data_IF_345955756879
#
_entry.id   IF_345955756879
#
_cell.length_a   1.000
_cell.length_b   1.000
_cell.length_c   1.000
_cell.angle_alpha   90.00
_cell.angle_beta   90.00
_cell.angle_gamma   90.00
#
_symmetry.space_group_name_H-M   'P 1'
#
loop_
_entity.id
_entity.type
_entity.pdbx_description
1 polymer ?
#
# COMPACT_ATOMS: atom_id res chain seq x y z
N UNK A 1 -30.51 -45.20 32.92
CA UNK A 1 -30.89 -43.69 31.97
C UNK A 1 -29.11 -42.60 31.57
N UNK A 2 -28.15 -43.41 32.71
CA UNK A 2 -27.27 -42.38 32.57
C UNK A 2 -26.34 -42.90 31.81
N UNK A 3 -26.34 -43.65 30.40
CA UNK A 3 -25.49 -43.87 29.46
C UNK A 3 -25.65 -43.07 28.12
N UNK A 4 -26.63 -42.04 27.94
CA UNK A 4 -26.89 -41.59 26.46
C UNK A 4 -26.63 -39.93 26.81
N UNK A 5 -25.86 -39.13 27.61
CA UNK A 5 -25.39 -37.82 27.25
C UNK A 5 -24.15 -37.35 27.16
N UNK A 6 -22.97 -38.71 27.14
CA UNK A 6 -21.38 -38.65 27.16
C UNK A 6 -20.84 -38.52 25.83
N UNK A 7 -20.94 -38.43 25.26
CA UNK A 7 -20.89 -37.67 23.76
C UNK A 7 -21.34 -36.24 23.27
N UNK A 8 -21.08 -34.82 24.00
CA UNK A 8 -20.27 -34.10 23.53
C UNK A 8 -19.19 -33.98 22.46
N UNK A 9 -19.38 -33.74 21.18
CA UNK A 9 -17.94 -33.50 20.71
C UNK A 9 -17.74 -32.60 20.88
N UNK A 10 -16.99 -32.00 21.51
CA UNK A 10 -16.68 -30.78 21.84
C UNK A 10 -15.86 -30.55 19.99
N UNK A 11 -16.32 -29.83 19.51
CA UNK A 11 -16.05 -29.56 17.85
C UNK A 11 -15.72 -28.01 18.41
N UNK A 12 -14.30 -28.04 19.18
CA UNK A 12 -13.34 -27.17 18.93
C UNK A 12 -12.56 -26.72 17.47
N UNK A 13 -13.75 -26.02 16.45
CA UNK A 13 -12.82 -25.16 15.61
C UNK A 13 -11.92 -24.89 15.97
N UNK A 14 -10.50 -25.57 15.87
CA UNK A 14 -9.58 -24.77 15.86
C UNK A 14 -9.51 -23.83 14.74
N UNK A 15 -9.77 -22.29 15.14
CA UNK A 15 -9.65 -21.38 14.15
C UNK A 15 -7.91 -21.41 14.07
N UNK A 16 -7.72 -22.26 12.90
CA UNK A 16 -6.03 -22.42 12.11
C UNK A 16 -6.08 -20.74 12.35
N UNK A 17 -5.25 -20.11 13.19
CA UNK A 17 -4.52 -18.93 12.87
C UNK A 17 -3.36 -19.09 11.70
N UNK A 18 -3.95 -18.11 11.14
CA UNK A 18 -2.83 -17.73 10.22
C UNK A 18 -1.70 -16.86 9.91
N UNK A 19 -1.01 -17.79 10.55
CA UNK A 19 0.25 -17.11 10.49
C UNK A 19 1.57 -17.19 9.13
N UNK A 20 2.25 -16.14 9.04
CA UNK A 20 3.31 -15.80 7.64
C UNK A 20 4.24 -17.23 8.14
N UNK A 21 4.39 -17.57 7.05
CA UNK A 21 5.39 -18.58 6.62
C UNK A 21 6.91 -18.48 7.16
N UNK A 22 6.97 -17.54 7.17
CA UNK A 22 8.83 -17.19 7.32
C UNK A 22 9.13 -15.58 7.62
N UNK A 23 9.86 -15.18 8.35
CA UNK A 23 10.54 -14.01 8.66
C UNK A 23 10.24 -13.13 7.28
N UNK A 24 10.84 -13.62 5.88
CA UNK A 24 10.13 -13.28 4.73
C UNK A 24 9.36 -12.49 4.13
N UNK A 25 8.56 -13.74 4.01
CA UNK A 25 6.87 -13.62 3.91
C UNK A 25 6.61 -12.07 4.47
N UNK A 26 6.84 -12.48 6.25
CA UNK A 26 6.11 -11.36 6.97
C UNK A 26 6.82 -9.95 6.60
N UNK A 27 8.26 -9.76 6.50
CA UNK A 27 8.71 -8.32 5.80
C UNK A 27 8.12 -8.13 4.33
N UNK A 28 8.31 -8.97 3.52
CA UNK A 28 7.45 -8.17 2.17
C UNK A 28 6.16 -8.30 2.11
N UNK A 29 5.34 -8.89 3.25
CA UNK A 29 3.71 -8.06 3.10
C UNK A 29 3.96 -6.90 3.86
N UNK A 30 4.59 -7.08 5.11
CA UNK A 30 4.75 -5.62 5.82
C UNK A 30 5.32 -4.34 4.73
N UNK A 31 6.57 -4.84 4.51
CA UNK A 31 6.22 -3.89 2.77
C UNK A 31 5.37 -3.26 2.16
N UNK A 32 4.84 -4.39 1.55
CA UNK A 32 3.81 -4.67 0.32
C UNK A 32 2.43 -3.58 1.03
N UNK A 33 2.14 -3.53 2.62
CA UNK A 33 1.16 -2.76 3.15
C UNK A 33 1.62 -1.58 3.29
N UNK A 34 2.87 -1.37 3.46
CA UNK A 34 3.39 0.11 3.72
C UNK A 34 3.64 0.82 2.05
N UNK A 35 3.83 0.04 1.39
CA UNK A 35 4.22 0.84 -0.13
C UNK A 35 2.84 1.03 -0.76
N UNK A 36 2.17 2.47 -0.98
CA UNK A 36 1.34 2.60 -1.77
C UNK A 36 1.17 3.67 -2.90
N UNK A 37 0.33 3.92 -3.39
CA UNK A 37 0.40 4.95 -4.53
C UNK A 37 0.78 5.82 -4.21
N UNK A 38 0.36 6.77 -3.08
CA UNK A 38 1.01 7.76 -2.36
C UNK A 38 3.21 7.88 -2.50
N UNK A 39 3.38 7.03 -2.10
CA UNK A 39 4.60 6.79 -2.27
C UNK A 39 5.57 7.08 -3.44
N UNK A 40 4.49 6.20 -4.42
CA UNK A 40 5.05 6.38 -5.78
C UNK A 40 4.51 7.91 -6.40
N UNK A 41 3.61 8.73 -6.22
CA UNK A 41 3.13 9.40 -6.70
C UNK A 41 3.82 10.48 -5.76
N UNK A 42 2.93 10.75 -4.78
CA UNK A 42 2.44 12.14 -3.79
C UNK A 42 3.67 12.37 -3.47
N UNK A 43 4.76 11.55 -2.56
CA UNK A 43 5.71 11.92 -2.06
C UNK A 43 6.55 12.52 -2.78
N UNK A 44 7.14 12.26 -4.49
CA UNK A 44 8.08 12.56 -4.72
C UNK A 44 7.84 13.78 -5.18
N UNK A 45 6.58 14.43 -5.62
CA UNK A 45 5.60 15.78 -5.92
C UNK A 45 5.83 16.57 -4.90
N UNK A 46 5.47 16.35 -3.25
CA UNK A 46 5.97 17.52 -2.28
C UNK A 46 7.03 16.94 -1.88
N UNK A 47 8.11 16.17 -2.03
CA UNK A 47 9.56 16.10 -1.44
C UNK A 47 10.07 17.32 -2.80
N UNK A 48 9.92 17.10 -3.93
CA UNK A 48 10.35 18.55 -4.61
C UNK A 48 9.72 20.12 -4.48
N UNK A 49 8.50 19.92 -4.07
CA UNK A 49 7.97 21.48 -3.75
C UNK A 49 8.08 21.81 -2.37
N UNK A 50 8.54 21.26 -1.43
CA UNK A 50 8.54 21.48 -0.24
C UNK A 50 10.19 21.35 0.26
N UNK A 51 11.17 21.97 -0.35
CA UNK A 51 12.47 21.88 -0.09
C UNK A 51 13.35 20.98 -0.34
N UNK A 52 13.23 19.73 -1.12
CA UNK A 52 13.97 18.73 -1.75
C UNK A 52 15.36 18.25 -0.56
N UNK A 53 16.00 18.60 -0.56
CA UNK A 53 17.03 17.74 0.30
C UNK A 53 16.49 17.53 2.22
N UNK A 54 15.95 18.78 2.02
CA UNK A 54 15.29 19.36 3.17
C UNK A 54 14.52 18.14 3.84
N UNK A 55 13.35 18.51 3.29
CA UNK A 55 12.13 17.26 3.13
C UNK A 55 12.77 16.27 3.46
N UNK A 56 13.64 15.35 2.85
CA UNK A 56 13.97 14.05 3.09
C UNK A 56 14.99 14.07 4.59
N UNK A 57 15.69 15.14 4.72
CA UNK A 57 16.43 14.89 5.95
C UNK A 57 15.49 14.49 7.19
N UNK A 58 14.62 15.83 7.23
CA UNK A 58 13.20 15.62 8.27
C UNK A 58 12.59 14.45 8.09
N UNK A 59 12.18 14.09 7.11
CA UNK A 59 11.35 12.90 6.85
C UNK A 59 12.01 11.29 7.04
N UNK A 60 13.75 11.49 7.49
CA UNK A 60 14.21 10.31 7.74
C UNK A 60 14.49 10.16 9.48
N UNK A 61 14.46 11.43 9.80
CA UNK A 61 14.34 11.23 10.91
C UNK A 61 13.38 11.11 11.58
N UNK A 62 12.24 11.11 11.50
CA UNK A 62 10.69 11.27 11.68
C UNK A 62 10.42 9.33 11.52
N UNK A 63 11.13 9.07 10.56
CA UNK A 63 10.72 7.71 10.23
C UNK A 63 11.71 6.92 11.31
N UNK A 64 12.62 7.44 11.49
CA UNK A 64 13.84 6.39 12.26
C UNK A 64 13.44 6.58 13.90
N UNK A 65 12.84 7.80 13.92
CA UNK A 65 11.99 8.29 15.82
C UNK A 65 10.68 7.36 15.57
N UNK A 66 9.96 8.34 15.29
CA UNK A 66 8.12 8.10 15.32
C UNK A 66 8.15 6.92 14.55
N UNK A 67 8.41 6.50 13.29
CA UNK A 67 7.98 5.64 12.10
C UNK A 67 8.25 4.30 12.69
N UNK A 68 9.48 4.37 13.06
CA UNK A 68 9.91 2.66 13.88
C UNK A 68 9.22 1.83 15.08
N UNK A 69 9.20 3.17 16.01
CA UNK A 69 9.02 3.32 17.32
C UNK A 69 7.13 2.77 17.16
N UNK A 70 6.61 3.09 16.62
CA UNK A 70 5.59 3.19 16.01
C UNK A 70 4.52 1.97 15.44
N UNK A 71 5.64 1.36 14.51
CA UNK A 71 5.43 -0.04 14.10
C UNK A 71 5.78 -0.87 14.93
N UNK A 72 7.14 -0.59 15.73
CA UNK A 72 7.26 -1.86 16.41
C UNK A 72 6.48 -2.17 17.69
N UNK A 73 5.78 -0.76 18.15
CA UNK A 73 4.85 -1.15 19.23
C UNK A 73 3.72 -2.05 18.44
N UNK A 74 3.16 -1.90 17.48
CA UNK A 74 1.91 -2.29 16.48
C UNK A 74 1.89 -3.81 16.48
N UNK A 75 3.21 -4.10 15.90
CA UNK A 75 4.00 -5.76 15.88
C UNK A 75 4.03 -6.53 17.95
N UNK A 76 4.32 -5.10 18.40
CA UNK A 76 4.45 -5.99 19.64
C UNK A 76 3.26 -6.39 20.43
N UNK A 77 2.16 -5.40 20.06
CA UNK A 77 0.37 -5.84 20.25
C UNK A 77 -0.03 -7.14 19.65
N UNK A 78 0.39 -6.96 18.49
CA UNK A 78 -0.33 -7.82 17.57
C UNK A 78 0.23 -9.28 17.72
N UNK A 79 1.46 -9.32 18.16
CA UNK A 79 1.98 -10.54 18.91
C UNK A 79 1.50 -10.98 19.73
N UNK A 80 1.42 -9.88 21.29
CA UNK A 80 0.94 -10.29 22.56
C UNK A 80 -0.36 -10.61 22.83
N UNK A 81 -1.35 -10.26 21.35
CA UNK A 81 -3.01 -10.47 21.44
C UNK A 81 -3.63 -11.68 20.93
N UNK A 82 -2.84 -11.79 19.30
CA UNK A 82 -2.95 -12.46 18.24
C UNK A 82 -4.70 -11.95 17.97
N UNK A 83 -4.89 -11.02 17.90
CA UNK A 83 -6.48 -10.84 18.11
C UNK A 83 -6.12 -9.20 17.26
N UNK A 84 -7.46 -8.96 16.27
CA UNK A 84 -7.63 -7.37 15.34
C UNK A 84 -7.53 -6.74 16.03
N UNK A 85 -7.07 -5.46 15.60
CA UNK A 85 -7.32 -4.20 16.61
C UNK A 85 -8.29 -3.64 17.81
N UNK A 86 -9.53 -3.92 17.16
CA UNK A 86 -10.62 -3.67 18.26
C UNK A 86 -10.16 -4.52 19.51
N UNK A 87 -10.19 -5.87 19.38
CA UNK A 87 -9.84 -6.78 20.29
C UNK A 87 -8.57 -6.70 21.01
N UNK A 88 -7.29 -6.44 20.20
CA UNK A 88 -6.08 -6.00 20.95
C UNK A 88 -5.98 -4.86 22.14
N UNK A 89 -6.54 -3.83 21.72
CA UNK A 89 -6.74 -2.88 22.51
C UNK A 89 -8.08 -2.92 23.73
N UNK A 90 -8.91 -4.19 23.70
CA UNK A 90 -9.97 -3.82 24.61
C UNK A 90 -9.03 -5.01 25.31
N UNK A 91 -8.25 -6.46 24.91
CA UNK A 91 -7.55 -7.06 25.98
C UNK A 91 -7.03 -7.14 26.68
N UNK A 92 -5.95 -5.40 26.28
CA UNK A 92 -4.95 -4.66 27.55
C UNK A 92 -5.71 -3.83 28.09
N UNK A 93 -6.48 -3.35 27.94
CA UNK A 93 -7.62 -2.55 28.48
C UNK A 93 -8.81 -2.09 28.07
N UNK A 94 -10.04 -2.89 29.02
CA UNK A 94 -11.07 -2.57 28.73
C UNK A 94 -11.53 -1.47 28.16
N UNK A 95 -11.22 0.24 29.05
CA UNK A 95 -11.11 1.31 28.61
C UNK A 95 -10.53 1.60 27.28
N UNK A 96 -9.88 0.73 26.41
CA UNK A 96 -9.24 1.53 25.38
C UNK A 96 -10.00 0.81 24.09
N UNK A 97 -10.95 0.31 24.46
CA UNK A 97 -11.61 -0.36 23.33
C UNK A 97 -11.95 0.68 22.03
N UNK A 98 -12.41 1.86 22.54
CA UNK A 98 -12.70 2.85 21.85
C UNK A 98 -11.23 3.25 20.69
N UNK A 99 -10.45 2.98 21.37
CA UNK A 99 -8.99 3.58 20.72
C UNK A 99 -8.71 2.47 19.42
N UNK A 100 -9.23 1.06 19.81
CA UNK A 100 -9.27 -0.18 18.86
C UNK A 100 -10.37 0.48 17.59
N UNK A 101 -11.46 0.77 18.00
CA UNK A 101 -12.37 1.42 17.10
C UNK A 101 -12.11 2.15 15.88
N UNK A 102 -11.41 3.20 16.92
CA UNK A 102 -10.77 4.68 16.35
C UNK A 102 -9.81 4.03 14.60
N UNK A 103 -9.08 3.02 15.41
CA UNK A 103 -7.78 2.51 14.51
C UNK A 103 -8.29 1.47 13.79
N UNK A 104 -9.58 0.86 14.20
CA UNK A 104 -10.16 0.05 12.79
C UNK A 104 -10.88 1.19 11.62
N UNK A 105 -11.66 1.85 11.86
CA UNK A 105 -12.12 3.06 11.45
C UNK A 105 -11.08 4.14 10.26
N UNK A 106 -9.86 4.04 10.62
CA UNK A 106 -8.86 4.43 9.22
C UNK A 106 -8.99 3.88 8.24
N UNK A 107 -8.39 2.60 8.18
CA UNK A 107 -8.65 1.72 6.95
C UNK A 107 -10.28 1.54 6.19
N UNK A 108 -10.80 1.55 7.13
CA UNK A 108 -12.07 1.13 6.18
C UNK A 108 -12.54 2.87 5.88
N UNK A 109 -12.15 4.21 6.01
CA UNK A 109 -12.68 5.49 5.08
C UNK A 109 -11.34 5.15 4.54
N UNK A 110 -10.26 5.20 4.04
CA UNK A 110 -8.92 4.74 3.42
C UNK A 110 -9.62 3.68 2.10
N UNK A 111 -10.58 2.34 2.38
CA UNK A 111 -10.71 1.85 1.43
C UNK A 111 -11.75 2.00 0.34
N UNK A 112 -12.65 3.55 0.80
CA UNK A 112 -13.54 4.05 -0.02
C UNK A 112 -12.55 4.90 -0.96
N UNK A 113 -12.10 5.37 -1.01
CA UNK A 113 -11.14 6.23 -2.01
C UNK A 113 -10.15 5.49 -2.49
N UNK A 114 -9.49 4.53 -1.92
CA UNK A 114 -8.25 3.45 -2.65
C UNK A 114 -9.08 3.05 -3.75
N UNK A 115 -10.20 1.97 -3.55
CA UNK A 115 -10.82 1.44 -4.66
C UNK A 115 -11.14 2.19 -5.71
N UNK A 116 -11.07 3.02 -6.01
CA UNK A 116 -11.59 4.11 -7.16
C UNK A 116 -10.04 4.31 -7.36
N UNK A 117 -9.43 4.91 -6.83
CA UNK A 117 -8.02 4.71 -7.75
C UNK A 117 -7.17 3.38 -8.03
N UNK A 118 -7.33 2.58 -7.54
CA UNK A 118 -7.13 1.15 -8.07
C UNK A 118 -7.42 0.94 -9.38
N UNK A 119 -8.91 1.21 -9.43
CA UNK A 119 -9.49 1.01 -10.70
C UNK A 119 -9.01 2.02 -11.78
N UNK A 120 -9.09 3.28 -11.39
CA UNK A 120 -8.12 4.08 -12.04
C UNK A 120 -6.60 3.53 -12.56
N UNK A 121 -5.48 3.23 -11.63
CA UNK A 121 -4.57 2.44 -12.18
C UNK A 121 -5.00 1.29 -13.07
N UNK A 122 -5.34 0.25 -12.68
CA UNK A 122 -5.68 -0.50 -13.49
C UNK A 122 -6.44 -0.61 -14.63
N UNK A 123 -6.83 0.68 -14.95
CA UNK A 123 -7.43 0.97 -16.22
C UNK A 123 -6.46 1.15 -17.36
N UNK A 124 -5.34 2.05 -16.58
CA UNK A 124 -3.75 2.94 -16.92
C UNK A 124 -3.02 1.24 -17.21
N UNK A 125 -2.97 0.44 -16.61
CA UNK A 125 -2.27 -0.89 -16.66
C UNK A 125 -2.89 -1.73 -17.98
N UNK A 126 -4.30 -1.95 -18.03
CA UNK A 126 -4.50 -2.12 -19.22
C UNK A 126 -4.47 -1.38 -20.57
N UNK A 127 -4.58 -0.26 -20.61
CA UNK A 127 -3.95 0.51 -21.98
C UNK A 127 -2.99 0.02 -22.26
N UNK A 128 -1.63 0.31 -21.26
CA UNK A 128 -0.62 0.36 -21.36
C UNK A 128 0.10 -1.40 -22.05
N UNK A 129 -0.91 -2.33 -21.49
CA UNK A 129 -0.40 -3.91 -22.19
C UNK A 129 -1.35 -3.92 -23.23
N UNK A 130 -1.98 -3.13 -23.26
CA UNK A 130 -2.57 -3.56 -24.70
C UNK A 130 -2.06 -2.55 -25.78
N UNK A 131 -1.47 -2.08 -25.72
CA UNK A 131 -0.32 -1.24 -26.74
C UNK A 131 -1.10 0.04 -27.18
N UNK A 132 -2.16 0.53 -26.36
CA UNK A 132 -2.41 1.94 -26.12
C UNK A 132 -1.61 2.92 -25.53
N UNK A 133 -0.33 3.37 -25.60
CA UNK A 133 -0.19 4.09 -24.29
C UNK A 133 0.15 5.38 -25.03
N UNK A 134 -0.33 5.75 -26.25
CA UNK A 134 0.02 6.64 -27.00
C UNK A 134 -1.45 7.24 -27.09
N UNK A 135 -2.78 6.87 -26.87
CA UNK A 135 -4.00 7.10 -26.49
C UNK A 135 -4.02 7.66 -24.68
N UNK A 136 -2.99 7.24 -23.90
CA UNK A 136 -3.24 7.11 -22.63
C UNK A 136 -2.27 8.69 -22.32
N UNK A 137 -1.36 8.85 -23.08
CA UNK A 137 -0.70 10.45 -23.34
C UNK A 137 -1.30 11.89 -23.83
N UNK A 138 -2.21 11.65 -24.01
CA UNK A 138 -3.51 12.72 -24.34
C UNK A 138 -3.93 13.47 -23.27
N UNK A 139 -3.68 14.86 -22.89
CA UNK A 139 -3.89 15.89 -21.48
C UNK A 139 -5.84 15.16 -21.15
N UNK A 140 -6.46 14.96 -22.17
CA UNK A 140 -8.18 15.10 -21.53
C UNK A 140 -8.24 13.64 -21.45
N UNK A 141 -7.20 12.33 -21.65
CA UNK A 141 -7.74 11.09 -21.36
C UNK A 141 -8.06 10.55 -19.73
N UNK A 142 -7.39 11.20 -19.31
CA UNK A 142 -7.88 11.15 -17.55
C UNK A 142 -9.02 11.71 -17.74
N UNK A 143 -9.24 12.88 -18.03
CA UNK A 143 -10.45 13.55 -17.36
C UNK A 143 -11.33 12.72 -18.13
N UNK A 144 -11.55 12.77 -19.22
CA UNK A 144 -12.66 11.77 -20.08
C UNK A 144 -13.00 10.58 -19.59
N UNK A 145 -11.83 9.78 -19.26
CA UNK A 145 -12.37 8.90 -18.42
C UNK A 145 -12.68 8.90 -17.21
N UNK A 146 -12.62 9.62 -16.04
CA UNK A 146 -13.02 9.65 -15.05
C UNK A 146 -14.72 10.47 -14.66
N UNK A 147 -14.95 10.77 -15.78
CA UNK A 147 -16.32 11.28 -15.76
C UNK A 147 -17.07 10.75 -16.81
N UNK A 148 -16.67 9.71 -17.26
CA UNK A 148 -17.57 8.26 -17.75
C UNK A 148 -18.30 8.15 -17.07
N UNK A 149 -19.75 7.85 -17.31
CA UNK A 149 -20.51 6.79 -16.24
C UNK A 149 -20.12 5.74 -15.61
N UNK A 150 -19.77 4.82 -16.64
CA UNK A 150 -19.47 3.32 -16.14
C UNK A 150 -18.23 3.12 -16.23
N UNK A 151 -17.02 3.62 -17.27
CA UNK A 151 -15.67 3.14 -17.13
C UNK A 151 -15.12 2.74 -15.82
N UNK A 152 -15.40 3.97 -14.76
CA UNK A 152 -14.71 4.11 -13.37
C UNK A 152 -15.52 2.77 -12.96
N UNK A 153 -16.32 3.03 -12.58
CA UNK A 153 -17.01 1.90 -11.71
C UNK A 153 -16.40 0.57 -11.90
N UNK A 154 -16.42 0.57 -13.22
CA UNK A 154 -16.14 -1.30 -13.94
C UNK A 154 -15.02 -1.33 -13.32
N UNK A 155 -13.41 -0.54 -13.45
CA UNK A 155 -12.08 -1.01 -13.27
C UNK A 155 -12.46 -0.56 -11.45
N UNK A 156 -13.08 0.26 -10.90
CA UNK A 156 -13.03 -0.13 -9.53
C UNK A 156 -13.72 -1.52 -8.70
N UNK A 157 -14.86 -2.02 -9.58
CA UNK A 157 -14.71 -3.08 -9.17
C UNK A 157 -14.13 -4.82 -9.86
N UNK A 158 -13.80 -4.29 -10.85
CA UNK A 158 -12.71 -4.92 -10.88
C UNK A 158 -11.60 -5.41 -10.14
N UNK A 159 -11.02 -4.20 -9.75
CA UNK A 159 -10.23 -3.94 -8.54
C UNK A 159 -10.13 -4.38 -7.67
N UNK A 160 -11.81 -4.31 -6.87
CA UNK A 160 -11.93 -4.72 -5.39
C UNK A 160 -12.18 -6.25 -5.91
N UNK A 161 -12.75 -6.65 -6.81
CA UNK A 161 -13.17 -8.20 -7.38
C UNK A 161 -11.25 -9.29 -6.80
N UNK A 162 -10.60 -8.36 -7.83
CA UNK A 162 -9.16 -9.58 -7.64
C UNK A 162 -8.66 -8.96 -6.33
N UNK A 163 -8.70 -7.70 -5.21
CA UNK A 163 -8.60 -7.82 -3.95
C UNK A 163 -8.91 -8.84 -3.31
N UNK A 164 -9.97 -8.54 -3.24
CA UNK A 164 -11.51 -9.76 -2.98
C UNK A 164 -10.87 -11.63 -2.62
N UNK A 165 -10.47 -11.61 -3.79
CA UNK A 165 -9.86 -12.81 -4.55
C UNK A 165 -9.13 -13.47 -3.53
N UNK A 166 -7.90 -12.26 -3.48
CA UNK A 166 -6.60 -12.27 -2.86
C UNK A 166 -6.78 -12.55 -1.37
N UNK A 167 -7.57 -11.44 -0.76
CA UNK A 167 -7.79 -11.55 0.63
C UNK A 167 -8.34 -12.53 0.84
N UNK A 168 -9.56 -13.89 0.63
CA UNK A 168 -10.24 -14.39 0.51
C UNK A 168 -9.52 -15.93 0.42
N UNK A 169 -8.14 -15.76 -0.08
CA UNK A 169 -7.17 -17.31 -0.04
C UNK A 169 -6.08 -16.95 1.04
N UNK A 170 -6.73 -15.84 2.14
CA UNK A 170 -6.51 -15.41 3.33
C UNK A 170 -4.51 -15.21 3.36
N UNK A 171 -3.95 -14.92 4.94
CA UNK A 171 -2.53 -14.52 4.31
C UNK A 171 -1.54 -15.24 4.36
N UNK A 172 -1.24 -16.75 4.47
CA UNK A 172 -0.51 -17.22 3.66
C UNK A 172 -0.36 -17.43 2.15
N UNK A 173 -1.22 -17.94 1.35
CA UNK A 173 -1.95 -18.24 0.08
C UNK A 173 -2.32 -17.13 -0.71
N UNK A 174 -2.60 -16.05 -0.25
CA UNK A 174 -3.61 -14.55 -0.71
C UNK A 174 -2.07 -13.88 -0.55
N UNK A 175 -2.36 -12.95 0.38
CA UNK A 175 -1.70 -11.95 0.85
C UNK A 175 0.25 -11.85 0.98
N UNK A 176 0.41 -12.89 1.76
CA UNK A 176 1.83 -13.45 0.90
C UNK A 176 2.36 -13.69 0.03
N UNK A 177 1.62 -14.15 -0.50
CA UNK A 177 2.11 -15.05 -1.37
C UNK A 177 2.43 -14.11 -2.89
N UNK A 178 1.15 -12.82 -3.07
CA UNK A 178 0.81 -11.83 -3.83
C UNK A 178 2.16 -11.16 -3.70
N UNK A 179 2.42 -10.89 -2.09
CA UNK A 179 3.79 -9.30 -1.88
C UNK A 179 4.90 -10.20 -2.18
N UNK A 180 5.18 -11.15 -1.78
CA UNK A 180 6.53 -11.82 -2.43
C UNK A 180 6.72 -12.18 -3.63
N UNK A 181 6.20 -11.95 -4.50
CA UNK A 181 6.19 -11.88 -6.03
C UNK A 181 6.34 -10.44 -6.64
N UNK A 182 4.96 -9.64 -5.76
CA UNK A 182 5.40 -7.86 -6.36
C UNK A 182 6.29 -7.09 -6.11
N UNK A 183 6.70 -7.36 -4.63
CA UNK A 183 7.65 -6.72 -4.32
C UNK A 183 8.76 -6.51 -4.77
N UNK A 184 9.40 -7.55 -5.14
CA UNK A 184 10.45 -7.76 -5.79
C UNK A 184 10.46 -7.21 -7.39
N UNK A 185 9.40 -7.25 -8.11
CA UNK A 185 9.12 -6.92 -9.64
C UNK A 185 9.00 -5.09 -9.08
N UNK A 186 7.95 -4.84 -8.39
CA UNK A 186 8.45 -3.27 -8.13
C UNK A 186 9.47 -2.65 -7.75
N UNK A 187 9.90 -3.44 -6.51
CA UNK A 187 10.98 -2.70 -6.65
C UNK A 187 12.31 -2.27 -7.83
N UNK A 188 12.83 -3.69 -8.70
CA UNK A 188 13.08 -3.80 -9.93
C UNK A 188 12.78 -2.32 -10.91
N UNK A 189 11.26 -2.38 -11.38
CA UNK A 189 10.64 -1.11 -11.78
C UNK A 189 11.05 0.05 -11.25
N UNK A 190 11.32 0.30 -9.73
CA UNK A 190 11.26 1.48 -9.65
C UNK A 190 12.83 2.18 -9.81
N UNK A 191 13.77 1.02 -9.60
CA UNK A 191 15.52 0.83 -10.26
C UNK A 191 15.35 1.36 -11.42
N UNK A 192 14.93 0.79 -12.09
CA UNK A 192 14.89 0.78 -13.77
C UNK A 192 14.14 2.06 -14.11
N UNK A 193 13.25 2.81 -13.64
CA UNK A 193 12.76 3.96 -13.74
C UNK A 193 13.38 5.09 -13.17
N UNK A 194 14.33 4.97 -11.98
CA UNK A 194 15.21 5.95 -11.88
C UNK A 194 16.10 6.01 -12.51
N UNK A 195 16.97 4.83 -12.83
CA UNK A 195 17.84 4.98 -13.98
C UNK A 195 17.40 5.76 -15.42
N UNK A 196 16.47 5.17 -15.97
CA UNK A 196 15.55 5.96 -16.90
C UNK A 196 15.75 7.28 -16.47
N UNK A 197 15.23 7.57 -15.50
CA UNK A 197 14.97 9.33 -15.33
C UNK A 197 16.42 10.20 -15.13
N UNK A 198 17.65 9.29 -15.17
CA UNK A 198 18.38 10.13 -14.70
C UNK A 198 19.36 10.62 -16.09
N UNK A 199 18.45 9.91 -17.36
CA UNK A 199 19.11 9.76 -18.66
C UNK A 199 18.22 11.14 -19.81
N UNK A 200 16.73 11.53 -19.03
CA UNK A 200 16.28 12.61 -19.19
C UNK A 200 16.46 13.95 -19.51
N UNK A 201 16.28 14.52 -20.49
CA UNK A 201 16.45 16.44 -20.30
C UNK A 201 15.24 16.76 -20.54
N UNK A 202 15.05 17.69 -20.00
CA UNK A 202 14.14 18.83 -21.07
C UNK A 202 14.00 20.24 -20.72
N UNK A 203 13.82 20.60 -21.54
CA UNK A 203 13.92 22.32 -21.26
C UNK A 203 12.79 23.34 -20.84
N UNK A 204 12.70 23.89 -19.66
CA UNK A 204 11.91 24.70 -19.20
C UNK A 204 11.14 25.82 -20.35
N UNK A 205 10.29 26.64 -19.47
CA UNK A 205 9.32 27.60 -19.86
C UNK A 205 10.77 28.81 -20.59
N UNK A 206 11.99 28.93 -19.46
CA UNK A 206 12.78 29.43 -19.68
C UNK A 206 13.87 29.66 -20.67
N UNK A 207 13.98 27.89 -21.55
CA UNK A 207 14.55 27.70 -22.59
C UNK A 207 16.03 26.98 -21.89
N UNK A 208 15.83 27.04 -20.38
CA UNK A 208 17.22 25.99 -19.55
C UNK A 208 16.78 24.85 -19.95
N UNK A 209 18.15 23.93 -20.45
CA UNK A 209 18.04 22.09 -20.42
C UNK A 209 18.36 21.61 -18.98
N UNK A 210 17.37 21.56 -18.12
CA UNK A 210 17.23 20.96 -16.76
C UNK A 210 17.68 19.40 -16.80
N UNK A 211 18.30 18.35 -16.65
CA UNK A 211 18.81 16.99 -16.91
C UNK A 211 18.23 16.33 -15.64
N UNK A 212 18.15 14.99 -15.74
CA UNK A 212 17.46 14.01 -14.65
C UNK A 212 18.55 14.42 -13.63
N UNK A 213 20.01 14.59 -13.95
CA UNK A 213 21.03 14.46 -12.46
C UNK A 213 20.92 15.73 -11.80
N UNK A 214 20.33 16.78 -12.27
CA UNK A 214 19.99 17.96 -11.60
C UNK A 214 19.09 17.88 -10.47
N UNK A 215 17.81 17.43 -11.49
CA UNK A 215 17.00 16.99 -10.35
C UNK A 215 17.19 15.75 -9.47
N UNK A 216 18.18 14.90 -9.69
CA UNK A 216 18.53 14.20 -8.50
C UNK A 216 19.33 14.86 -7.56
N UNK A 217 20.49 15.77 -8.02
CA UNK A 217 21.00 17.03 -7.19
C UNK A 217 20.21 17.82 -6.06
N UNK A 218 19.16 17.80 -6.64
CA UNK A 218 18.11 18.75 -5.79
C UNK A 218 17.80 18.43 -4.67
N UNK A 219 17.31 16.74 -4.59
CA UNK A 219 17.22 15.67 -3.63
C UNK A 219 17.73 15.63 -2.40
N UNK A 220 19.31 15.74 -2.94
CA UNK A 220 19.97 15.61 -2.25
C UNK A 220 21.01 17.14 -1.23
N UNK A 221 20.94 18.25 -2.19
CA UNK A 221 21.26 19.41 -1.39
C UNK A 221 19.57 19.55 -0.84
N UNK A 222 20.23 20.03 0.36
CA UNK A 222 19.37 21.03 1.76
C UNK A 222 18.73 22.34 1.27
N UNK A 223 17.55 22.51 0.74
CA UNK A 223 17.52 23.95 0.16
C UNK A 223 16.22 24.59 1.22
#
# INVERSE_FOLDING_TARGET
>A
VQEFWGKEKNFTIEKKQNHFSGQLGFVLAAAGSAVGVGNLWRFPYLAAKDGGGLFLIIYFILVLTFGFTLLTSDIAIGRRTHKSAIGAYEQMRPKWKGLGILTFLVPVLIMTYYAVIGGWITKYAVVYVSGQASAAAADDYFTSFITSPVSPVVFALLFMGVTALIVYNGVQNGIEKVSRWMMPVLLVLVVVIACYSLTLSHTNADGQVVTGWQGFLYYLTPN
#
